data_IF_641857674817
#
_entry.id   IF_641857674817
#
_cell.length_a   1.000
_cell.length_b   1.000
_cell.length_c   1.000
_cell.angle_alpha   90.00
_cell.angle_beta   90.00
_cell.angle_gamma   90.00
#
_symmetry.space_group_name_H-M   'P 1'
#
loop_
_entity.id
_entity.type
_entity.pdbx_description
1 polymer ?
#
# COMPACT_ATOMS: atom_id res chain seq x y z
N UNK A 1 -10.57 -5.97 15.37
CA UNK A 1 -9.28 -6.27 14.95
C UNK A 1 -9.16 -4.43 14.79
N UNK A 2 -7.52 -4.02 14.68
CA UNK A 2 -6.97 -2.37 14.24
C UNK A 2 -6.06 -3.11 13.37
N UNK A 3 -6.53 -2.52 12.39
CA UNK A 3 -5.11 -2.54 10.88
C UNK A 3 -4.58 -0.87 10.32
N UNK A 4 -3.11 -0.92 10.32
CA UNK A 4 -2.63 0.47 10.12
C UNK A 4 -2.11 -0.53 8.62
N UNK A 5 -2.63 0.64 7.88
CA UNK A 5 -1.70 0.21 6.14
C UNK A 5 -1.30 1.43 5.91
N UNK A 6 -0.10 1.79 5.76
CA UNK A 6 1.06 2.57 5.58
C UNK A 6 1.56 2.31 3.57
N UNK A 7 1.00 3.64 3.48
CA UNK A 7 1.02 3.99 2.06
C UNK A 7 2.27 3.77 1.02
N UNK A 8 2.52 4.58 0.19
CA UNK A 8 3.76 3.71 -0.69
C UNK A 8 5.60 4.15 -0.37
N UNK A 9 5.95 3.44 0.07
CA UNK A 9 7.43 3.41 0.85
C UNK A 9 8.13 3.91 -0.18
N UNK A 10 9.39 5.06 -0.29
CA UNK A 10 9.87 6.00 -1.09
C UNK A 10 10.92 6.11 -0.66
N UNK A 11 12.41 5.39 -1.09
CA UNK A 11 13.27 5.29 -1.64
C UNK A 11 14.35 5.39 -0.06
N UNK A 12 15.23 5.34 0.37
CA UNK A 12 15.78 5.77 1.31
C UNK A 12 15.29 6.43 2.72
N UNK A 13 14.83 7.48 2.13
CA UNK A 13 14.16 8.89 3.00
C UNK A 13 12.69 7.91 3.26
N UNK A 14 11.61 7.14 2.57
CA UNK A 14 10.68 6.66 3.06
C UNK A 14 11.13 5.30 4.18
N UNK A 15 12.49 4.69 3.62
CA UNK A 15 12.26 3.49 5.03
C UNK A 15 13.24 4.15 6.01
N UNK A 16 13.76 5.20 6.00
CA UNK A 16 14.08 6.03 7.16
C UNK A 16 12.86 6.80 8.16
N UNK A 17 11.92 7.16 7.50
CA UNK A 17 10.71 7.32 8.11
C UNK A 17 9.57 6.53 8.89
N UNK A 18 9.73 5.42 8.11
CA UNK A 18 9.40 4.24 8.38
C UNK A 18 9.78 3.59 10.38
N UNK A 19 10.79 3.52 9.45
CA UNK A 19 11.36 3.20 10.88
C UNK A 19 11.75 4.29 12.09
N UNK A 20 11.65 5.38 12.12
CA UNK A 20 11.34 6.13 12.72
C UNK A 20 9.57 6.26 13.14
N UNK A 21 8.74 6.14 12.58
CA UNK A 21 7.58 6.49 13.05
C UNK A 21 6.84 5.47 13.60
N UNK A 22 7.11 4.16 13.25
CA UNK A 22 6.40 2.89 13.76
C UNK A 22 6.03 2.69 15.18
N UNK A 23 7.32 3.08 15.73
CA UNK A 23 7.01 2.64 16.96
C UNK A 23 6.06 3.89 17.65
N UNK A 24 5.89 4.94 17.41
CA UNK A 24 4.87 5.91 17.93
C UNK A 24 3.63 5.10 17.37
N UNK A 25 3.79 5.06 15.99
CA UNK A 25 2.27 4.68 15.44
C UNK A 25 1.90 3.32 16.44
N UNK A 26 2.30 2.65 16.50
CA UNK A 26 2.49 0.95 17.32
C UNK A 26 1.93 1.61 18.83
N UNK A 27 2.56 2.32 19.35
CA UNK A 27 1.88 2.70 20.40
C UNK A 27 0.29 3.81 20.51
N UNK A 28 0.46 4.58 20.03
CA UNK A 28 -0.93 5.43 19.33
C UNK A 28 -1.64 4.86 19.09
N UNK A 29 -1.84 3.22 18.33
CA UNK A 29 -3.04 3.13 17.48
C UNK A 29 -2.93 1.60 18.13
N UNK A 30 -2.09 0.71 18.70
CA UNK A 30 -2.20 -0.28 18.65
C UNK A 30 -2.37 -1.47 17.93
N UNK A 31 -1.83 -1.11 16.38
CA UNK A 31 -2.58 -2.34 15.68
C UNK A 31 -1.85 -3.58 15.73
N UNK A 32 -2.89 -4.60 15.30
CA UNK A 32 -2.90 -5.92 15.64
C UNK A 32 -2.04 -6.12 13.93
N UNK A 33 -2.34 -4.91 13.08
CA UNK A 33 -1.77 -5.67 11.71
C UNK A 33 -1.26 -4.48 11.19
N UNK A 34 -0.09 -4.19 10.71
CA UNK A 34 0.43 -3.24 9.96
C UNK A 34 0.73 -3.56 8.86
N UNK A 35 0.13 -3.36 7.39
CA UNK A 35 0.93 -3.39 5.97
C UNK A 35 1.63 -2.19 5.66
N UNK A 36 2.33 -1.93 4.79
CA UNK A 36 3.21 -1.73 3.63
C UNK A 36 2.70 -1.78 2.68
N UNK A 37 2.41 -0.67 1.72
CA UNK A 37 3.27 -0.69 0.04
C UNK A 37 4.45 -0.47 0.02
N UNK A 38 5.78 -1.56 -0.28
CA UNK A 38 7.27 -1.51 -0.80
C UNK A 38 7.37 -1.24 -2.14
N UNK A 39 6.21 -0.96 -3.12
CA UNK A 39 6.70 -0.93 -4.74
C UNK A 39 8.06 -0.27 -4.78
N UNK A 40 7.97 0.96 -3.66
CA UNK A 40 9.11 2.44 -4.26
C UNK A 40 10.21 2.33 -3.84
N UNK A 41 10.31 0.90 -2.11
CA UNK A 41 11.06 1.16 -1.61
C UNK A 41 12.89 1.06 -1.85
N UNK A 42 13.14 0.08 -3.08
CA UNK A 42 14.65 -0.04 -3.51
C UNK A 42 14.93 1.71 -4.43
N UNK A 43 15.43 2.54 -4.04
CA UNK A 43 15.87 3.47 -4.29
C UNK A 43 14.77 3.91 -5.57
N UNK A 44 13.49 3.95 -4.75
CA UNK A 44 12.42 4.65 -5.64
C UNK A 44 11.22 3.73 -6.27
N UNK A 45 12.45 2.99 -6.86
CA UNK A 45 11.62 1.42 -7.95
C UNK A 45 11.83 0.08 -7.40
N UNK A 46 10.87 -0.53 -6.75
CA UNK A 46 11.20 -2.10 -6.46
C UNK A 46 11.06 -2.22 -5.02
N UNK A 47 11.46 -3.49 -4.82
CA UNK A 47 11.76 -3.91 -3.47
C UNK A 47 13.18 -4.66 -3.53
N UNK A 48 13.72 -5.18 -2.31
CA UNK A 48 14.98 -6.24 -2.12
C UNK A 48 14.62 -7.14 -1.32
N UNK A 49 15.05 -8.22 -1.20
CA UNK A 49 15.03 -9.42 -0.51
C UNK A 49 15.21 -8.29 1.25
N UNK A 50 16.64 -7.73 1.03
CA UNK A 50 16.89 -7.00 2.01
C UNK A 50 16.01 -5.85 3.19
N UNK A 51 15.46 -5.01 2.00
CA UNK A 51 14.36 -4.19 2.33
C UNK A 51 13.17 -4.76 3.09
N UNK A 52 12.87 -5.93 2.37
CA UNK A 52 11.61 -6.28 2.98
C UNK A 52 11.95 -7.02 4.18
N UNK A 53 12.79 -7.91 4.61
CA UNK A 53 13.47 -8.29 5.77
C UNK A 53 13.13 -7.18 7.13
N UNK A 54 14.27 -5.80 6.49
CA UNK A 54 14.16 -5.03 7.13
C UNK A 54 12.96 -4.29 7.82
N UNK A 55 11.48 -4.63 7.14
CA UNK A 55 10.01 -4.14 7.01
C UNK A 55 9.31 -4.93 8.21
N UNK A 56 10.28 -6.86 7.99
CA UNK A 56 9.73 -7.35 8.72
C UNK A 56 10.34 -7.20 10.33
N UNK A 57 11.48 -7.06 10.25
CA UNK A 57 11.94 -6.94 11.65
C UNK A 57 11.38 -5.84 12.41
N UNK A 58 11.25 -4.38 11.68
CA UNK A 58 10.75 -3.27 12.04
C UNK A 58 8.71 -3.75 12.60
N UNK A 59 8.44 -4.75 12.55
CA UNK A 59 7.06 -5.51 12.87
C UNK A 59 6.19 -4.97 11.74
N UNK A 60 6.59 -4.93 10.50
CA UNK A 60 5.49 -5.01 9.12
C UNK A 60 5.20 -6.52 9.32
N UNK A 61 4.03 -7.11 9.00
CA UNK A 61 3.71 -8.01 9.13
C UNK A 61 2.82 -8.44 7.99
N UNK A 62 2.45 -7.60 6.44
CA UNK A 62 2.63 -8.14 5.15
C UNK A 62 2.99 -6.73 4.50
N UNK A 63 3.53 -7.36 2.94
CA UNK A 63 3.42 -5.96 2.05
C UNK A 63 2.96 -6.35 1.26
N UNK A 64 2.27 -4.98 0.57
CA UNK A 64 1.90 -4.93 -0.57
C UNK A 64 2.86 -4.06 -1.89
N UNK A 65 2.91 -4.52 -2.69
CA UNK A 65 3.73 -4.07 -4.17
C UNK A 65 2.67 -3.32 -5.55
N UNK A 66 2.86 -2.99 -5.88
CA UNK A 66 2.50 -2.18 -7.24
C UNK A 66 3.30 -2.48 -8.74
N UNK A 67 3.00 -1.35 -9.46
CA UNK A 67 3.61 -1.15 -11.01
C UNK A 67 5.01 -1.32 -11.06
N UNK A 68 5.59 -1.25 -10.18
CA UNK A 68 7.50 -1.49 -10.25
C UNK A 68 7.80 -2.59 -9.37
N UNK A 69 6.95 -3.48 -8.94
CA UNK A 69 7.31 -4.95 -8.35
C UNK A 69 8.47 -5.35 -9.47
N UNK A 70 8.35 -5.32 -10.50
CA UNK A 70 9.63 -6.09 -11.19
C UNK A 70 10.88 -5.24 -11.81
N UNK A 71 10.86 -3.90 -10.83
CA UNK A 71 12.25 -3.04 -11.40
C UNK A 71 13.11 -3.24 -11.09
N UNK A 72 13.33 -3.94 -9.65
CA UNK A 72 14.87 -5.11 -9.09
C UNK A 72 14.44 -6.33 -9.30
N UNK A 73 15.32 -6.93 -10.32
CA UNK A 73 15.92 -8.29 -10.61
C UNK A 73 15.75 -9.33 -9.51
N UNK A 74 16.30 -8.68 -8.57
CA UNK A 74 16.56 -9.75 -7.55
C UNK A 74 15.32 -10.20 -6.87
N UNK A 75 14.09 -9.44 -6.97
CA UNK A 75 12.61 -9.97 -6.83
C UNK A 75 12.55 -11.43 -7.04
N UNK A 76 13.32 -11.82 -8.38
CA UNK A 76 12.65 -13.49 -8.60
C UNK A 76 13.40 -14.37 -7.70
N UNK A 77 14.32 -14.22 -7.03
CA UNK A 77 15.25 -15.21 -6.35
C UNK A 77 14.42 -15.45 -4.56
N UNK A 78 13.44 -14.07 -4.63
CA UNK A 78 12.90 -14.68 -3.20
C UNK A 78 11.16 -14.71 -3.00
N UNK A 79 10.66 -14.03 -4.04
CA UNK A 79 9.46 -13.38 -3.99
C UNK A 79 8.41 -14.55 -3.73
N UNK A 80 8.38 -15.98 -4.22
CA UNK A 80 8.49 -17.00 -4.23
C UNK A 80 8.29 -17.86 -2.67
N UNK A 81 9.19 -17.39 -2.19
CA UNK A 81 9.73 -18.03 -0.67
C UNK A 81 9.37 -17.02 0.05
N UNK A 82 8.58 -15.80 0.07
CA UNK A 82 8.49 -14.84 1.21
C UNK A 82 6.74 -15.01 1.05
N UNK A 83 5.93 -15.63 2.20
CA UNK A 83 4.71 -15.58 1.61
C UNK A 83 3.82 -14.23 2.43
N UNK A 84 4.78 -13.86 3.25
CA UNK A 84 4.20 -12.18 3.55
C UNK A 84 3.99 -10.68 2.60
N UNK A 85 4.78 -11.71 1.47
CA UNK A 85 4.79 -10.21 0.19
C UNK A 85 3.83 -10.57 -0.87
N UNK A 86 3.02 -9.44 -1.57
CA UNK A 86 2.27 -10.20 -2.41
C UNK A 86 2.31 -8.89 -3.61
N UNK A 87 2.17 -9.27 -4.53
CA UNK A 87 2.17 -8.58 -6.09
C UNK A 87 0.64 -8.07 -6.33
N UNK A 88 0.66 -7.30 -7.36
CA UNK A 88 -0.99 -7.07 -7.83
C UNK A 88 -1.10 -8.67 -8.63
N UNK A 89 -2.61 -8.96 -8.15
CA UNK A 89 -3.17 -10.23 -8.45
C UNK A 89 -3.23 -10.57 -9.68
N UNK A 90 -3.73 -9.60 -10.65
CA UNK A 90 -4.48 -9.30 -11.87
C UNK A 90 -3.01 -9.66 -12.94
N UNK A 91 -1.76 -9.60 -12.23
CA UNK A 91 -1.03 -10.25 -13.70
C UNK A 91 -1.39 -11.80 -13.90
N UNK A 92 -0.80 -12.09 -15.48
CA UNK A 92 -0.90 -13.20 -15.98
C UNK A 92 -0.41 -14.33 -15.62
N UNK A 93 -1.42 -15.35 -15.47
CA UNK A 93 -1.24 -16.92 -15.51
C UNK A 93 0.69 -17.25 -15.35
N UNK A 94 1.38 -17.36 -14.34
CA UNK A 94 2.31 -18.06 -14.38
C UNK A 94 3.38 -17.09 -13.62
N UNK A 95 2.58 -15.69 -13.37
CA UNK A 95 3.76 -14.30 -12.91
C UNK A 95 4.26 -15.06 -11.18
N UNK A 96 5.57 -14.81 -11.15
CA UNK A 96 5.91 -15.18 -9.87
C UNK A 96 5.07 -14.55 -8.67
N UNK A 97 5.10 -15.16 -7.25
CA UNK A 97 4.77 -14.71 -6.29
C UNK A 97 3.31 -14.96 -6.36
N UNK A 98 2.65 -14.24 -5.06
CA UNK A 98 1.18 -14.26 -5.05
C UNK A 98 0.23 -12.93 -5.21
N UNK A 99 -0.85 -12.76 -5.42
CA UNK A 99 -1.85 -11.97 -5.43
C UNK A 99 -2.11 -11.72 -4.17
N UNK A 100 -2.67 -12.26 -3.16
CA UNK A 100 -3.31 -12.28 -1.94
C UNK A 100 -2.43 -12.97 -1.09
N UNK A 101 -2.62 -13.31 0.53
CA UNK A 101 -1.92 -14.28 1.47
C UNK A 101 -2.87 -13.74 2.55
N UNK A 102 -2.69 -14.53 3.54
CA UNK A 102 -3.16 -13.97 5.09
C UNK A 102 -2.16 -13.93 5.91
N UNK A 103 -1.98 -12.86 6.83
CA UNK A 103 -1.25 -12.64 7.89
C UNK A 103 -1.72 -12.56 8.84
N UNK A 104 -1.09 -13.01 10.09
CA UNK A 104 -0.88 -13.31 11.43
C UNK A 104 -0.24 -11.81 12.16
N UNK A 105 -0.89 -11.24 13.17
CA UNK A 105 -0.30 -10.20 14.24
C UNK A 105 -1.20 -9.89 14.95
N UNK A 106 -0.57 -9.87 16.49
CA UNK A 106 -1.17 -10.01 17.81
C UNK A 106 -2.43 -11.23 17.93
N UNK A 107 -2.22 -12.51 17.75
CA UNK A 107 -3.38 -13.50 17.75
C UNK A 107 -4.44 -13.38 16.72
N UNK A 108 -4.30 -11.97 15.53
CA UNK A 108 -5.39 -12.14 14.67
C UNK A 108 -4.54 -12.64 12.85
N UNK A 109 -5.81 -12.73 12.15
CA UNK A 109 -5.95 -13.31 11.29
C UNK A 109 -6.22 -11.90 9.72
N UNK A 110 -5.54 -11.39 9.01
CA UNK A 110 -6.11 -10.50 7.84
C UNK A 110 -5.64 -11.06 6.82
N UNK A 111 -6.97 -11.20 5.74
CA UNK A 111 -6.09 -10.95 4.12
C UNK A 111 -6.07 -10.02 3.70
N UNK A 112 -5.12 -10.15 2.95
CA UNK A 112 -4.41 -9.26 2.24
C UNK A 112 -4.54 -9.43 0.78
N UNK A 113 -5.26 -8.52 -0.24
CA UNK A 113 -5.39 -8.48 -1.65
C UNK A 113 -4.70 -7.40 -2.42
N UNK A 114 -3.96 -7.67 -3.29
CA UNK A 114 -3.28 -6.73 -4.15
C UNK A 114 -3.96 -6.83 -5.30
N UNK A 115 -4.49 -5.05 -6.36
CA UNK A 115 -4.79 -5.81 -7.49
C UNK A 115 -4.05 -4.12 -8.29
N UNK A 116 -4.03 -4.02 -9.36
CA UNK A 116 -3.34 -2.93 -10.11
C UNK A 116 -4.60 -2.54 -11.44
N UNK A 117 -4.97 -1.36 -11.46
CA UNK A 117 -5.55 -0.45 -11.98
C UNK A 117 -5.03 -0.52 -13.49
N UNK A 118 -5.72 -0.38 -14.89
CA UNK A 118 -5.33 -0.25 -16.07
C UNK A 118 -5.75 0.76 -16.69
N UNK A 119 -6.48 1.80 -16.07
CA UNK A 119 -6.76 3.30 -16.64
C UNK A 119 -5.30 3.99 -16.18
N UNK A 120 -4.77 3.87 -17.35
CA UNK A 120 -3.26 5.13 -17.34
C UNK A 120 -2.32 4.18 -16.76
N UNK A 121 -2.23 2.67 -16.92
CA UNK A 121 -1.65 1.64 -16.45
C UNK A 121 -1.38 0.53 -17.30
N UNK A 122 -0.09 -0.11 -17.60
CA UNK A 122 -0.22 -1.14 -18.28
C UNK A 122 -1.75 -2.33 -18.38
N UNK A 123 -1.81 -2.63 -19.25
CA UNK A 123 -3.35 -3.59 -19.62
C UNK A 123 -2.84 -5.04 -19.18
N UNK A 124 -3.35 -5.12 -17.67
CA UNK A 124 -3.50 -6.40 -16.89
C UNK A 124 -4.97 -6.93 -16.97
N UNK A 125 -4.80 -7.90 -16.60
CA UNK A 125 -6.16 -8.64 -16.41
C UNK A 125 -7.30 -7.86 -15.75
N UNK A 126 -8.54 -7.79 -15.70
CA UNK A 126 -10.01 -7.36 -15.30
C UNK A 126 -9.26 -7.14 -13.76
N UNK A 127 -9.15 -6.30 -13.11
CA UNK A 127 -8.98 -6.43 -11.55
C UNK A 127 -10.28 -6.25 -11.26
N UNK A 128 -11.60 -6.62 -11.61
CA UNK A 128 -12.78 -6.40 -11.00
C UNK A 128 -13.16 -7.87 -10.80
N UNK A 129 -12.74 -8.76 -12.14
CA UNK A 129 -13.48 -9.99 -12.31
C UNK A 129 -12.76 -10.66 -10.98
N UNK A 130 -11.24 -10.82 -10.99
CA UNK A 130 -9.83 -11.41 -10.09
C UNK A 130 -10.24 -10.86 -8.54
N UNK A 131 -10.80 -9.27 -8.62
CA UNK A 131 -11.37 -9.43 -6.86
C UNK A 131 -12.41 -10.37 -6.81
N UNK A 132 -13.69 -10.56 -7.61
CA UNK A 132 -14.67 -11.40 -7.30
C UNK A 132 -14.13 -13.00 -6.88
N UNK A 133 -13.07 -12.96 -7.65
CA UNK A 133 -12.86 -14.74 -8.01
C UNK A 133 -11.83 -14.79 -6.42
N UNK A 134 -10.94 -14.12 -6.20
CA UNK A 134 -10.23 -14.08 -4.99
C UNK A 134 -10.96 -13.73 -3.34
N UNK A 135 -11.68 -12.53 -3.36
CA UNK A 135 -12.07 -12.00 -2.18
C UNK A 135 -13.53 -12.74 -1.71
N UNK A 136 -14.32 -13.26 -2.56
CA UNK A 136 -15.60 -14.32 -2.68
C UNK A 136 -14.83 -15.65 -2.14
N UNK A 137 -13.72 -16.48 -2.61
CA UNK A 137 -12.84 -17.36 -1.75
C UNK A 137 -12.52 -17.11 -0.84
N UNK A 138 -11.90 -15.93 -0.30
CA UNK A 138 -11.58 -15.67 0.79
C UNK A 138 -12.46 -15.70 1.88
N UNK A 139 -13.29 -14.88 2.14
CA UNK A 139 -14.70 -14.54 2.43
C UNK A 139 -15.06 -15.48 3.15
N UNK A 140 -15.30 -16.94 2.87
CA UNK A 140 -15.69 -18.51 3.03
C UNK A 140 -14.52 -18.42 4.49
N UNK A 141 -13.72 -18.37 4.63
CA UNK A 141 -13.10 -18.17 5.68
C UNK A 141 -12.58 -17.41 6.39
N UNK A 142 -12.61 -16.24 5.88
CA UNK A 142 -11.85 -15.42 6.34
C UNK A 142 -12.87 -13.85 6.61
N UNK A 143 -13.44 -12.89 7.51
CA UNK A 143 -14.34 -11.64 7.69
C UNK A 143 -13.27 -9.99 7.59
N UNK A 144 -12.32 -10.65 8.00
CA UNK A 144 -11.33 -9.50 7.44
C UNK A 144 -10.48 -9.39 6.37
N UNK A 145 -10.69 -8.42 5.67
CA UNK A 145 -10.12 -8.57 4.22
C UNK A 145 -9.81 -7.09 3.85
N UNK A 146 -8.10 -7.06 3.60
CA UNK A 146 -7.82 -5.56 2.97
C UNK A 146 -7.65 -5.72 1.70
N UNK A 147 -8.11 -5.03 0.80
CA UNK A 147 -7.86 -4.68 -0.77
C UNK A 147 -6.91 -3.38 -0.92
N UNK A 148 -5.49 -3.29 -1.19
CA UNK A 148 -4.94 -2.71 -2.12
C UNK A 148 -5.33 -2.50 -3.21
N UNK A 149 -5.56 -1.22 -3.87
CA UNK A 149 -5.68 -1.11 -5.02
C UNK A 149 -4.79 0.22 -5.68
N UNK A 150 -3.69 -0.40 -6.53
CA UNK A 150 -3.00 0.09 -7.11
C UNK A 150 -3.12 0.59 -8.28
N UNK A 151 -3.51 1.90 -8.51
CA UNK A 151 -4.21 2.64 -9.71
C UNK A 151 -4.30 4.11 -9.56
N UNK A 152 -4.13 4.41 -10.97
CA UNK A 152 -3.96 5.98 -11.24
C UNK A 152 -5.45 6.33 -11.22
N UNK A 153 -6.38 6.18 -11.79
CA UNK A 153 -7.54 6.80 -12.34
C UNK A 153 -8.44 6.74 -10.86
N UNK A 154 -8.79 7.85 -10.63
CA UNK A 154 -9.77 8.08 -9.40
C UNK A 154 -11.22 7.28 -9.57
N UNK A 155 -11.68 7.12 -11.11
CA UNK A 155 -12.87 6.56 -11.51
C UNK A 155 -12.77 4.65 -11.29
N UNK A 156 -11.43 4.50 -11.09
CA UNK A 156 -11.49 2.92 -11.23
C UNK A 156 -10.96 2.50 -9.52
N UNK A 157 -10.24 3.66 -8.98
CA UNK A 157 -10.19 3.25 -7.75
C UNK A 157 -12.22 3.18 -6.81
N UNK A 158 -12.62 4.57 -7.05
CA UNK A 158 -13.78 4.45 -6.24
C UNK A 158 -14.85 3.36 -6.77
N UNK A 159 -14.77 3.13 -8.15
CA UNK A 159 -15.39 1.92 -8.41
C UNK A 159 -15.01 0.89 -7.84
N UNK A 160 -14.22 0.26 -7.76
CA UNK A 160 -13.38 -0.85 -6.89
C UNK A 160 -13.91 -0.68 -5.52
N UNK A 161 -13.69 0.23 -4.95
CA UNK A 161 -14.40 0.82 -3.56
C UNK A 161 -15.92 -0.21 -3.45
N UNK A 162 -16.64 1.10 -4.54
CA UNK A 162 -18.30 0.16 -4.51
C UNK A 162 -18.41 -1.22 -4.89
N UNK A 163 -17.90 -1.48 -5.81
CA UNK A 163 -17.53 -2.97 -6.24
C UNK A 163 -17.29 -4.06 -5.24
N UNK A 164 -16.74 -3.36 -3.43
CA UNK A 164 -16.52 -4.54 -3.16
C UNK A 164 -17.16 -4.02 -1.75
N UNK A 165 -18.12 -3.41 -1.58
CA UNK A 165 -18.86 -3.22 -0.49
C UNK A 165 -19.34 -4.12 0.27
N UNK A 166 -19.63 -3.66 1.30
CA UNK A 166 -19.90 -5.25 1.87
C UNK A 166 -18.88 -6.38 2.25
N UNK A 167 -17.97 -6.22 1.27
CA UNK A 167 -17.28 -7.79 0.36
C UNK A 167 -15.78 -7.61 1.48
N UNK A 168 -15.11 -6.27 1.35
CA UNK A 168 -13.89 -5.79 2.06
C UNK A 168 -13.96 -5.31 3.45
N UNK A 169 -13.23 -5.36 4.04
CA UNK A 169 -12.86 -4.67 5.28
C UNK A 169 -12.63 -3.10 5.30
N UNK A 170 -11.52 -3.02 4.22
CA UNK A 170 -10.90 -1.76 4.01
C UNK A 170 -10.61 -2.13 2.21
N UNK A 171 -10.92 -0.68 1.63
CA UNK A 171 -10.37 -1.06 0.25
C UNK A 171 -9.50 0.37 0.17
N UNK A 172 -8.17 0.21 0.24
CA UNK A 172 -7.36 1.41 0.10
C UNK A 172 -6.81 1.74 -1.33
N UNK A 173 -6.67 2.98 -1.90
CA UNK A 173 -5.81 2.61 -2.74
C UNK A 173 -4.28 3.61 -2.61
N UNK A 174 -3.73 3.27 -4.04
CA UNK A 174 -1.92 3.31 -3.42
C UNK A 174 -1.47 3.61 -5.56
N UNK A 175 -0.26 4.22 -5.55
CA UNK A 175 -0.22 4.93 -6.26
C UNK A 175 0.47 6.10 -7.12
N UNK A 176 -0.87 6.81 -6.60
CA UNK A 176 -0.88 8.51 -6.75
C UNK A 176 0.12 9.08 -5.86
N UNK A 177 1.10 8.86 -4.94
CA UNK A 177 1.74 9.17 -4.21
C UNK A 177 1.07 10.68 -3.09
N UNK A 178 -0.46 10.97 -3.13
CA UNK A 178 -0.89 12.00 -3.02
C UNK A 178 -1.90 11.66 -1.60
N UNK A 179 -1.77 11.45 -0.75
CA UNK A 179 -2.98 10.98 0.06
C UNK A 179 -4.46 12.24 -0.43
N UNK A 180 -5.76 11.18 -0.66
CA UNK A 180 -6.73 12.02 -0.67
C UNK A 180 -7.64 12.27 0.64
N UNK A 181 -8.89 13.32 0.30
CA UNK A 181 -9.42 13.57 2.05
C UNK A 181 -11.30 13.06 1.19
N UNK A 182 -11.04 11.67 1.33
CA UNK A 182 -12.52 11.11 1.08
C UNK A 182 -12.35 9.90 1.98
N UNK A 183 -11.80 9.42 2.67
CA UNK A 183 -11.72 8.36 3.75
C UNK A 183 -12.99 8.47 4.26
N UNK A 184 -13.66 7.69 4.27
CA UNK A 184 -15.01 6.91 4.78
C UNK A 184 -15.19 5.61 4.78
N UNK A 185 -16.78 5.02 6.04
CA UNK A 185 -17.04 3.89 5.38
C UNK A 185 -18.58 3.47 4.49
N UNK A 186 -18.31 2.94 3.70
CA UNK A 186 -19.47 3.05 2.73
C UNK A 186 -20.27 2.37 3.79
N UNK A 187 -21.95 2.38 2.62
CA UNK A 187 -23.02 1.85 2.86
C UNK A 187 -23.18 0.23 3.48
N UNK A 188 -22.29 -0.80 3.11
CA UNK A 188 -21.96 -2.20 3.18
C UNK A 188 -20.97 -2.32 4.20
N UNK A 189 -20.37 -1.50 4.84
CA UNK A 189 -18.92 -1.55 6.14
C UNK A 189 -18.16 -1.24 6.11
N UNK A 190 -17.28 -1.11 4.81
CA UNK A 190 -16.33 -1.49 4.09
C UNK A 190 -15.65 -0.02 3.86
N UNK A 191 -14.52 0.32 4.79
CA UNK A 191 -13.63 1.14 4.89
C UNK A 191 -13.31 1.94 3.57
N UNK A 192 -12.93 2.79 2.84
CA UNK A 192 -12.89 3.30 1.68
C UNK A 192 -11.85 4.30 2.25
N UNK A 193 -10.63 4.38 1.03
CA UNK A 193 -9.87 5.73 0.72
C UNK A 193 -9.78 5.49 -0.87
N UNK A 194 -9.31 6.72 -1.45
CA UNK A 194 -8.83 6.52 -3.14
C UNK A 194 -7.98 7.05 -2.84
N UNK A 195 -6.72 7.19 -2.19
CA UNK A 195 -5.47 7.31 -2.29
C UNK A 195 -5.16 7.74 -0.79
N UNK A 196 -3.81 6.61 -0.33
CA UNK A 196 -3.05 6.64 1.09
C UNK A 196 -2.09 7.19 0.97
N UNK A 197 -1.57 7.83 -0.19
CA UNK A 197 -0.44 8.96 0.17
C UNK A 197 1.06 8.27 -0.29
N UNK A 198 2.29 8.48 -0.11
CA UNK A 198 3.69 7.58 0.05
C UNK A 198 4.34 8.36 1.30
N UNK A 199 5.19 7.44 1.63
CA UNK A 199 5.85 7.61 2.98
C UNK A 199 7.41 7.99 2.19
N UNK A 200 7.43 9.21 2.00
CA UNK A 200 8.71 9.51 1.36
C UNK A 200 9.69 11.13 1.53
N UNK A 201 9.74 11.62 0.37
CA UNK A 201 10.57 13.12 0.70
C UNK A 201 9.64 14.19 0.33
N UNK A 202 9.18 14.81 1.21
CA UNK A 202 8.39 16.06 1.05
C UNK A 202 7.93 17.03 -0.20
N UNK A 203 9.37 17.38 -0.14
CA UNK A 203 9.75 18.29 -1.21
C UNK A 203 10.25 17.79 -2.27
N UNK A 204 10.31 16.64 -2.68
CA UNK A 204 9.95 16.27 -4.06
C UNK A 204 9.28 16.79 -5.10
N UNK A 205 8.74 15.67 -6.06
CA UNK A 205 8.13 16.11 -7.06
C UNK A 205 7.65 13.93 -7.10
N UNK A 206 6.56 13.46 -6.41
CA UNK A 206 6.26 12.11 -6.22
C UNK A 206 7.38 11.36 -5.62
N UNK A 207 8.60 11.95 -5.04
CA UNK A 207 9.34 11.60 -4.05
C UNK A 207 10.49 11.39 -4.95
N UNK A 208 10.61 11.83 -5.90
CA UNK A 208 11.68 12.45 -7.41
C UNK A 208 12.11 13.52 -7.20
N UNK A 209 13.50 13.62 -7.73
CA UNK A 209 14.38 15.24 -7.22
C UNK A 209 13.19 16.02 -8.43
N UNK A 210 12.85 17.45 -7.54
CA UNK A 210 12.40 18.41 -8.68
C UNK A 210 12.90 18.42 -9.80
N UNK A 211 13.78 19.20 -9.92
CA UNK A 211 15.01 19.60 -10.86
C UNK A 211 14.80 18.65 -11.88
N UNK A 212 15.19 17.29 -12.04
CA UNK A 212 14.82 16.25 -12.87
C UNK A 212 13.54 16.25 -13.57
N UNK A 213 12.37 16.23 -12.36
CA UNK A 213 10.97 16.30 -13.28
C UNK A 213 10.79 17.09 -13.89
N UNK A 214 11.15 18.72 -13.04
CA UNK A 214 10.24 19.78 -13.92
C UNK A 214 11.27 20.10 -15.42
N UNK A 215 12.83 19.68 -15.33
CA UNK A 215 13.62 20.03 -16.75
C UNK A 215 12.69 18.62 -17.58
N UNK A 216 11.85 17.75 -17.74
CA UNK A 216 11.44 16.75 -17.94
C UNK A 216 10.35 17.28 -19.10
N UNK A 217 9.44 18.01 -17.89
CA UNK A 217 7.95 18.43 -18.26
C UNK A 217 8.79 19.51 -19.24
N UNK A 218 9.72 20.53 -19.02
CA UNK A 218 10.32 21.54 -20.11
C UNK A 218 10.19 20.99 -21.11
N UNK A 219 11.46 20.33 -21.02
CA UNK A 219 12.26 20.24 -22.42
C UNK A 219 11.57 18.44 -23.13
N UNK A 220 10.84 17.85 -22.55
CA UNK A 220 10.39 16.45 -23.53
C UNK A 220 11.26 15.53 -23.69
N UNK A 221 12.71 15.82 -22.73
CA UNK A 221 13.49 14.58 -22.72
C UNK A 221 13.98 14.01 -21.75
N UNK A 222 14.56 12.52 -22.27
CA UNK A 222 15.09 11.90 -20.88
C UNK A 222 15.74 12.31 -20.08
N UNK A 223 14.90 12.40 -18.86
CA UNK A 223 15.94 12.37 -17.36
C UNK A 223 16.20 11.44 -16.58
N UNK A 224 17.10 11.17 -15.94
CA UNK A 224 17.19 10.30 -14.86
C UNK A 224 16.37 10.65 -13.53
N UNK A 225 15.64 9.73 -13.45
CA UNK A 225 14.94 9.47 -12.00
C UNK A 225 15.58 9.51 -10.84
N UNK A 226 15.98 10.02 -9.78
CA UNK A 226 16.45 9.92 -8.58
C UNK A 226 15.85 10.30 -7.44
N UNK A 227 15.57 9.41 -6.31
CA UNK A 227 14.97 9.91 -5.08
C UNK A 227 15.08 11.53 -4.63
N UNK A 228 14.28 12.30 -4.21
CA UNK A 228 14.64 13.19 -3.67
C UNK A 228 15.14 12.97 -2.34
N UNK A 229 15.97 13.60 -1.44
CA UNK A 229 16.55 13.85 -0.50
C UNK A 229 15.94 15.12 0.96
N UNK A 230 16.27 14.72 1.74
CA UNK A 230 15.42 15.92 2.94
C UNK A 230 14.34 15.56 3.62
N UNK A 231 13.68 16.20 4.05
CA UNK A 231 12.63 15.78 5.16
C UNK A 231 11.56 15.43 4.35
N UNK A 232 11.29 14.33 5.32
CA UNK A 232 10.13 13.05 4.98
C UNK A 232 8.56 13.92 5.11
N UNK A 233 8.01 13.25 4.45
CA UNK A 233 6.43 12.90 5.35
C UNK A 233 5.78 11.80 4.81
N UNK A 234 5.03 11.13 5.87
CA UNK A 234 4.32 9.78 6.09
C UNK A 234 2.93 9.84 5.95
N UNK A 235 2.52 9.56 5.52
CA UNK A 235 0.78 9.10 4.95
C UNK A 235 0.57 7.55 5.17
N UNK A 236 -0.66 7.54 6.03
CA UNK A 236 -1.49 5.92 5.72
C UNK A 236 -3.06 6.09 6.69
N UNK A 237 -3.13 5.42 6.52
CA UNK A 237 -4.85 4.87 6.94
C UNK A 237 -4.58 3.22 7.94
N UNK A 238 -5.47 4.17 9.57
CA UNK A 238 -5.98 3.47 10.74
C UNK A 238 -7.42 2.95 10.41
N UNK A 239 -7.42 1.70 10.74
CA UNK A 239 -8.69 1.40 10.18
C UNK A 239 -9.35 0.18 11.76
N UNK A 240 -10.40 0.46 12.10
CA UNK A 240 -10.66 -0.52 13.27
C UNK A 240 -12.12 -1.38 12.79
N UNK A 241 -12.35 -2.81 12.85
CA UNK A 241 -12.70 -3.71 12.49
C UNK A 241 -13.39 -4.52 13.12
N UNK A 242 -14.72 -5.13 12.57
CA UNK A 242 -15.25 -5.46 13.75
C UNK A 242 -15.57 -7.28 13.09
N UNK A 243 -14.39 -7.77 13.89
CA UNK A 243 -14.04 -9.09 13.87
C UNK A 243 -15.23 -10.57 13.74
N UNK A 244 -16.44 -10.00 14.22
CA UNK A 244 -17.54 -10.98 13.81
C UNK A 244 -18.22 -10.84 12.80
N UNK A 245 -18.07 -9.90 12.26
CA UNK A 245 -19.30 -9.02 10.32
C UNK A 245 -17.76 -8.53 9.50
N UNK A 246 -16.94 -8.90 9.76
CA UNK A 246 -15.91 -8.06 8.97
C UNK A 246 -16.20 -6.30 8.53
N UNK A 247 -17.03 -5.58 9.10
CA UNK A 247 -17.43 -4.44 8.64
C UNK A 247 -16.25 -3.75 9.68
N UNK A 248 -15.95 -1.99 8.85
CA UNK A 248 -15.43 -0.98 9.53
C UNK A 248 -16.21 -0.49 10.35
N UNK A 249 -15.86 0.08 11.39
CA UNK A 249 -16.12 0.79 12.54
C UNK A 249 -15.88 1.94 12.69
N UNK A 250 -14.77 1.91 12.17
CA UNK A 250 -13.75 3.89 12.17
C UNK A 250 -12.52 3.32 11.19
N UNK A 251 -12.63 4.71 10.28
CA UNK A 251 -11.21 5.10 9.59
C UNK A 251 -10.41 6.07 10.31
N UNK A 252 -9.41 6.13 10.45
CA UNK A 252 -8.90 7.82 10.30
C UNK A 252 -7.33 7.64 9.52
N UNK A 253 -7.14 9.16 8.55
CA UNK A 253 -6.35 8.80 7.84
C UNK A 253 -5.18 9.39 8.78
N UNK A 254 -3.77 8.71 8.39
CA UNK A 254 -2.34 9.35 9.29
C UNK A 254 -1.79 10.21 8.25
N UNK A 255 -1.16 11.48 8.96
CA UNK A 255 -0.30 12.63 8.42
C UNK A 255 0.85 12.76 9.48
N UNK A 256 1.88 12.76 8.84
CA UNK A 256 3.15 13.32 10.01
C UNK A 256 3.83 14.21 8.95
N UNK A 257 4.66 15.35 9.56
CA UNK A 257 5.59 15.40 8.72
C UNK A 257 7.08 15.65 10.01
N UNK A 258 8.18 15.68 9.68
CA UNK A 258 9.51 15.52 10.31
C UNK A 258 9.88 16.59 11.34
N UNK A 259 8.94 17.67 10.77
CA UNK A 259 9.11 18.92 11.24
C UNK A 259 7.73 19.10 12.25
N UNK A 260 6.93 18.46 12.26
CA UNK A 260 5.66 18.34 13.68
C UNK A 260 6.18 17.84 14.74
N UNK A 261 6.16 18.68 15.82
CA UNK A 261 6.47 18.22 16.79
C UNK A 261 4.95 17.25 17.43
N UNK A 262 5.54 15.94 18.03
CA UNK A 262 4.95 14.97 18.86
C UNK A 262 4.82 14.82 20.34
N UNK A 263 3.62 15.32 20.84
CA UNK A 263 3.64 14.53 22.40
C UNK A 263 3.82 13.07 22.08
N UNK A 264 4.74 12.96 22.61
CA UNK A 264 5.11 10.91 23.59
C UNK A 264 4.32 10.96 24.62
#
# INVERSE_FOLDING_TARGET
MKVLFIGDIVGNVGRKALKENLPYLKTKYKPHVVIVNGENAAAGRGITGAIANEFFNWGVHGITLGNHTWDNKDIFDFIDDEPRMIRPANFPPGTPGRGYTVVKGEGKELAIVNLQGRTFLPALDCPFRVADEIVDELRQDHKCILVDMHAEATSEKIAMGWHLDGRASLVVGTHTHVQSNDDRILPGGTAYLTDAGMVGPRDGILGMEREAVLRKFYTQLPVRFVVDDGKWHFHGVFVEIDEATGAATRIEKIRLMEDEWRME
#
